data_IF_529394109625
#
_entry.id   IF_529394109625
#
_cell.length_a   1.000
_cell.length_b   1.000
_cell.length_c   1.000
_cell.angle_alpha   90.00
_cell.angle_beta   90.00
_cell.angle_gamma   90.00
#
_symmetry.space_group_name_H-M   'P 1'
#
loop_
_entity.id
_entity.type
_entity.pdbx_description
1 polymer ?
#
# COMPACT_ATOMS: atom_id res chain seq x y z
N UNK A 1 0.21 24.69 -10.35
CA UNK A 1 0.72 23.55 -9.52
C UNK A 1 2.01 23.54 -9.93
N UNK A 2 2.48 24.07 -7.91
CA UNK A 2 4.00 24.04 -7.68
C UNK A 2 4.32 22.63 -7.79
N UNK A 3 5.78 22.50 -8.98
CA UNK A 3 7.08 21.67 -8.57
C UNK A 3 7.73 21.72 -7.64
N UNK A 4 7.73 22.87 -7.10
CA UNK A 4 9.02 23.66 -6.09
C UNK A 4 8.51 23.08 -4.36
N UNK A 5 9.65 22.11 -4.34
CA UNK A 5 9.73 21.91 -2.82
C UNK A 5 10.32 23.54 -1.97
N UNK A 6 9.77 24.04 -0.96
CA UNK A 6 9.99 25.25 -0.19
C UNK A 6 11.42 24.83 0.59
N UNK A 7 11.25 23.61 1.18
CA UNK A 7 12.15 23.54 2.26
C UNK A 7 13.73 22.41 1.42
N UNK A 8 14.91 22.47 0.92
CA UNK A 8 15.58 22.13 0.58
C UNK A 8 15.85 20.54 1.15
N UNK A 9 15.58 20.50 2.20
CA UNK A 9 15.71 19.22 3.00
C UNK A 9 14.71 18.14 3.00
N UNK A 10 13.51 18.40 2.67
CA UNK A 10 12.20 17.95 1.71
C UNK A 10 12.89 16.62 0.74
N UNK A 11 13.85 17.11 0.04
CA UNK A 11 14.43 15.87 -1.14
C UNK A 11 14.85 14.48 -0.75
N UNK A 12 16.37 14.90 0.05
CA UNK A 12 16.83 14.03 0.73
C UNK A 12 15.75 13.05 1.20
N UNK A 13 15.09 13.29 2.40
CA UNK A 13 14.38 13.04 3.12
C UNK A 13 13.16 12.08 2.52
N UNK A 14 12.66 12.74 1.58
CA UNK A 14 11.82 11.71 0.92
C UNK A 14 12.23 10.67 -0.10
N UNK A 15 13.02 10.55 -0.31
CA UNK A 15 13.90 9.62 -0.86
C UNK A 15 14.07 8.61 -0.54
N UNK A 16 14.65 8.93 1.42
CA UNK A 16 14.91 7.92 1.92
C UNK A 16 14.03 7.34 2.36
N UNK A 17 12.92 7.47 2.91
CA UNK A 17 11.77 7.45 3.67
C UNK A 17 11.28 6.35 2.29
N UNK A 18 11.06 7.10 1.20
CA UNK A 18 10.70 6.26 -0.44
C UNK A 18 11.52 5.15 -0.03
N UNK A 19 12.82 5.56 0.10
CA UNK A 19 13.51 3.72 0.26
C UNK A 19 13.21 2.62 0.97
N UNK A 20 13.37 3.26 2.17
CA UNK A 20 12.67 2.16 3.18
C UNK A 20 11.16 1.91 3.31
N UNK A 21 10.26 2.72 3.55
CA UNK A 21 8.68 2.23 2.67
C UNK A 21 8.56 1.30 1.05
N UNK A 22 9.63 1.28 0.30
CA UNK A 22 9.88 0.05 -0.73
C UNK A 22 9.39 -0.70 -0.40
N UNK A 23 10.72 -1.23 0.69
CA UNK A 23 11.18 -2.45 1.31
C UNK A 23 10.11 -2.63 1.99
N UNK A 24 9.58 -1.90 3.19
CA UNK A 24 8.34 -2.50 3.79
C UNK A 24 7.15 -2.82 3.26
N UNK A 25 6.95 -1.77 2.43
CA UNK A 25 5.67 -2.47 1.57
C UNK A 25 5.28 -3.56 0.68
N UNK A 26 6.34 -3.89 0.40
CA UNK A 26 6.87 -5.07 -0.67
C UNK A 26 7.00 -6.24 0.05
N UNK A 27 7.31 -6.28 1.77
CA UNK A 27 7.33 -7.33 2.28
C UNK A 27 6.42 -7.43 3.28
N UNK A 28 6.10 -6.41 3.96
CA UNK A 28 4.80 -6.69 4.52
C UNK A 28 3.33 -5.62 4.41
N UNK A 29 3.43 -4.80 3.39
CA UNK A 29 2.35 -4.03 2.75
C UNK A 29 1.82 -2.83 3.50
N UNK A 30 2.67 -2.32 4.44
CA UNK A 30 2.35 -1.38 5.75
C UNK A 30 2.46 0.22 5.10
N UNK A 31 3.31 0.21 3.98
CA UNK A 31 4.20 1.36 4.11
C UNK A 31 3.53 2.51 3.56
N UNK A 32 2.23 2.61 3.47
CA UNK A 32 1.53 4.14 3.32
C UNK A 32 0.83 4.23 5.01
N UNK A 33 1.32 3.64 5.63
CA UNK A 33 1.25 3.39 7.56
C UNK A 33 2.29 4.55 7.87
N UNK A 34 3.26 4.99 7.08
CA UNK A 34 4.50 5.72 6.99
C UNK A 34 4.67 7.45 6.20
N UNK A 35 3.87 6.67 4.66
CA UNK A 35 4.37 7.94 3.91
C UNK A 35 2.96 8.91 4.21
N UNK A 36 2.08 8.73 4.20
CA UNK A 36 0.59 9.30 4.41
C UNK A 36 0.76 10.19 5.88
N UNK A 37 1.28 9.96 6.91
CA UNK A 37 0.97 11.00 8.22
C UNK A 37 2.73 11.71 7.82
N UNK A 38 3.70 11.38 7.08
CA UNK A 38 5.08 12.68 7.03
C UNK A 38 4.49 12.98 5.62
N UNK A 39 3.71 12.95 4.31
CA UNK A 39 3.13 14.04 3.10
C UNK A 39 2.31 15.25 4.55
N UNK A 40 1.56 14.52 5.02
CA UNK A 40 0.88 15.50 6.10
C UNK A 40 1.50 16.21 6.84
N UNK A 41 2.53 16.01 7.82
CA UNK A 41 3.51 16.45 8.29
C UNK A 41 4.45 17.36 7.74
N UNK A 42 4.55 17.20 6.60
CA UNK A 42 5.52 18.02 5.61
C UNK A 42 4.47 19.22 5.00
N UNK A 43 3.29 19.40 5.54
CA UNK A 43 2.21 20.58 5.11
C UNK A 43 1.45 20.14 3.82
N UNK A 44 1.09 18.48 3.36
CA UNK A 44 0.42 18.92 2.29
C UNK A 44 -1.09 18.81 2.84
N UNK A 45 -2.65 18.83 2.22
CA UNK A 45 -3.68 18.44 2.21
C UNK A 45 -3.78 17.26 2.58
N UNK A 46 -4.25 16.67 3.59
CA UNK A 46 -4.76 15.08 3.88
C UNK A 46 -5.41 14.57 2.63
N UNK A 47 -5.78 15.13 1.55
CA UNK A 47 -6.51 14.55 0.46
C UNK A 47 -4.95 14.83 -1.07
N UNK A 48 -4.69 15.32 -0.73
CA UNK A 48 -3.50 15.66 -1.80
C UNK A 48 -2.76 15.22 -1.22
N UNK A 49 -2.41 14.70 -0.17
CA UNK A 49 -1.01 13.61 0.62
C UNK A 49 -1.45 12.29 0.49
N UNK A 50 -3.40 12.04 0.24
CA UNK A 50 -3.49 10.59 -0.06
C UNK A 50 -3.30 10.56 -1.88
N UNK A 51 -3.74 11.67 -2.17
CA UNK A 51 -3.88 11.05 -4.20
C UNK A 51 -1.95 11.49 -4.45
N UNK A 52 -0.94 12.35 -3.61
CA UNK A 52 0.44 12.23 -3.80
C UNK A 52 1.05 11.16 -3.68
N UNK A 53 0.78 10.22 -2.48
CA UNK A 53 1.43 8.77 -2.24
C UNK A 53 1.25 7.92 -3.29
N UNK A 54 0.12 7.80 -4.12
CA UNK A 54 -0.57 7.01 -5.31
C UNK A 54 1.06 6.74 -6.32
N UNK A 55 1.91 8.00 -6.53
CA UNK A 55 2.90 7.76 -7.07
C UNK A 55 4.04 6.69 -6.36
N UNK A 56 4.29 6.94 -5.44
CA UNK A 56 4.87 6.29 -4.60
C UNK A 56 4.54 4.75 -4.56
N UNK A 57 3.20 4.14 -4.20
CA UNK A 57 2.48 3.34 -4.35
C UNK A 57 2.85 2.25 -5.94
N UNK A 58 2.18 3.12 -6.60
CA UNK A 58 2.47 2.78 -8.34
C UNK A 58 4.01 2.56 -8.63
N UNK A 59 4.86 3.26 -8.24
CA UNK A 59 6.63 2.49 -8.47
C UNK A 59 6.67 1.39 -7.29
N UNK A 60 6.31 1.42 -6.35
CA UNK A 60 6.60 0.14 -5.66
C UNK A 60 5.82 -0.93 -6.14
N UNK A 61 4.88 -1.03 -6.41
CA UNK A 61 4.35 -2.19 -6.97
C UNK A 61 4.53 -2.62 -8.33
N UNK A 62 5.22 -1.15 -9.40
CA UNK A 62 5.44 -1.70 -10.77
C UNK A 62 7.12 -2.63 -10.24
N UNK A 63 7.45 -1.79 -9.40
CA UNK A 63 9.08 -2.15 -9.29
C UNK A 63 9.27 -3.73 -8.64
N UNK A 64 8.31 -3.93 -7.94
CA UNK A 64 7.68 -5.69 -7.05
C UNK A 64 7.32 -6.72 -8.06
N UNK A 65 6.46 -6.33 -8.61
CA UNK A 65 5.96 -6.77 -9.84
C UNK A 65 6.64 -7.43 -11.26
N UNK A 66 8.11 -6.43 -11.55
CA UNK A 66 8.95 -6.67 -12.30
C UNK A 66 9.89 -7.83 -11.54
N UNK A 67 10.10 -7.48 -10.79
CA UNK A 67 11.26 -8.38 -9.61
C UNK A 67 10.45 -9.84 -9.66
N UNK A 68 9.35 -9.71 -9.13
CA UNK A 68 8.68 -11.47 -9.27
C UNK A 68 8.51 -11.97 -10.48
N UNK A 69 8.06 -11.36 -11.10
CA UNK A 69 7.92 -11.51 -12.59
C UNK A 69 9.48 -12.28 -13.11
N UNK A 70 10.56 -11.61 -12.98
CA UNK A 70 11.84 -11.58 -13.18
C UNK A 70 12.30 -13.17 -12.76
N UNK A 71 11.73 -13.16 -11.37
CA UNK A 71 11.98 -14.72 -10.92
C UNK A 71 11.44 -15.99 -11.61
N UNK A 72 10.37 -15.74 -12.75
CA UNK A 72 8.99 -16.98 -12.73
C UNK A 72 7.94 -16.81 -12.22
N UNK A 73 7.87 -16.08 -11.17
CA UNK A 73 6.98 -15.82 -10.32
C UNK A 73 5.22 -15.67 -10.80
N UNK A 74 4.94 -16.00 -11.52
CA UNK A 74 3.29 -15.85 -12.55
C UNK A 74 2.17 -16.03 -11.58
N UNK A 75 1.16 -14.75 -11.63
CA UNK A 75 0.41 -14.33 -10.60
C UNK A 75 -1.19 -14.70 -11.79
N UNK A 76 -1.08 -14.35 -12.68
CA UNK A 76 -2.20 -14.20 -13.89
C UNK A 76 -2.02 -15.72 -14.42
N UNK A 77 -4.11 -15.89 -14.27
CA UNK A 77 -4.89 -14.69 -14.51
C UNK A 77 -5.09 -14.52 -13.46
N UNK A 78 -5.15 -14.98 -12.03
CA UNK A 78 -6.04 -15.09 -11.07
C UNK A 78 -5.81 -13.51 -10.69
N UNK A 79 -4.30 -13.12 -10.03
CA UNK A 79 -4.28 -11.61 -10.10
C UNK A 79 -5.03 -10.44 -10.71
N UNK A 80 -5.23 -10.51 -12.27
CA UNK A 80 -5.91 -10.15 -13.36
C UNK A 80 -7.40 -9.55 -12.79
N UNK A 81 -8.06 -10.48 -12.25
CA UNK A 81 -9.52 -11.27 -12.04
C UNK A 81 -9.55 -10.32 -10.74
N UNK A 82 -8.87 -10.66 -9.88
CA UNK A 82 -9.56 -9.77 -8.72
C UNK A 82 -8.62 -8.50 -8.35
N UNK A 83 -7.30 -8.01 -9.41
CA UNK A 83 -6.83 -6.66 -9.16
C UNK A 83 -8.33 -5.61 -10.11
N UNK A 84 -9.19 -6.60 -11.19
CA UNK A 84 -9.89 -5.84 -11.76
C UNK A 84 -11.69 -5.35 -11.12
N UNK A 85 -11.22 -6.32 -10.30
CA UNK A 85 -12.56 -5.92 -9.01
C UNK A 85 -12.17 -5.07 -8.11
N UNK A 86 -11.10 -5.03 -7.73
CA UNK A 86 -10.19 -4.03 -6.59
C UNK A 86 -10.32 -2.71 -7.33
N UNK A 87 -10.01 -2.58 -8.96
CA UNK A 87 -10.16 -1.74 -9.44
C UNK A 87 -11.18 -0.53 -9.12
N UNK A 88 -12.44 -1.28 -9.50
CA UNK A 88 -13.69 -0.98 -9.68
C UNK A 88 -13.75 0.02 -8.25
N UNK A 89 -13.61 -1.26 -7.24
CA UNK A 89 -14.05 -0.55 -5.94
C UNK A 89 -13.52 0.61 -5.37
N UNK A 90 -11.65 0.81 -6.47
CA UNK A 90 -11.03 1.69 -5.80
C UNK A 90 -11.09 3.25 -6.11
N UNK A 91 -11.86 3.33 -7.47
CA UNK A 91 -12.89 4.50 -8.32
C UNK A 91 -13.70 4.92 -6.97
N UNK A 92 -14.51 3.83 -6.50
CA UNK A 92 -15.77 4.50 -5.54
C UNK A 92 -14.74 5.02 -4.11
N UNK A 93 -13.98 4.64 -3.67
CA UNK A 93 -13.37 4.51 -2.50
C UNK A 93 -12.44 6.17 -2.41
N UNK A 94 -11.86 6.12 -3.79
CA UNK A 94 -10.90 7.20 -3.98
C UNK A 94 -11.24 8.71 -4.14
N UNK A 95 -13.09 8.36 -4.89
CA UNK A 95 -14.24 9.46 -4.73
C UNK A 95 -14.78 10.04 -3.61
N UNK A 96 -14.96 8.60 -2.68
CA UNK A 96 -15.37 9.11 -1.11
C UNK A 96 -14.01 9.99 -0.82
N UNK A 97 -12.80 9.96 -1.19
CA UNK A 97 -11.62 10.42 -0.10
C UNK A 97 -11.41 11.56 -0.29
N UNK A 98 -11.44 11.88 -1.70
CA UNK A 98 -11.75 13.19 -2.43
C UNK A 98 -12.68 14.47 -1.80
N UNK A 99 -13.93 13.87 -1.31
CA UNK A 99 -14.41 15.15 -0.42
C UNK A 99 -15.05 14.84 1.25
N UNK A 100 -13.80 14.48 1.58
CA UNK A 100 -13.62 14.44 3.05
C UNK A 100 -12.92 15.41 3.54
N UNK A 101 -13.17 15.97 4.50
CA UNK A 101 -12.75 17.51 5.43
C UNK A 101 -11.54 16.72 5.80
N UNK A 102 -9.81 17.76 5.74
CA UNK A 102 -8.61 17.36 6.71
C UNK A 102 -8.88 16.87 7.76
N UNK A 103 -10.00 17.33 8.86
CA UNK A 103 -9.87 16.74 10.02
C UNK A 103 -10.60 15.84 10.69
N UNK A 104 -11.61 15.44 9.47
CA UNK A 104 -11.92 14.22 9.68
C UNK A 104 -11.21 13.22 8.86
N UNK A 105 -10.42 13.04 8.02
CA UNK A 105 -10.01 12.16 7.19
C UNK A 105 -8.48 11.72 8.23
N UNK A 106 -7.95 12.69 8.78
CA UNK A 106 -6.90 12.83 10.04
C UNK A 106 -7.35 11.61 11.08
N UNK A 107 -8.73 12.00 12.01
CA UNK A 107 -8.61 11.33 12.62
C UNK A 107 -9.57 9.62 12.08
N UNK A 108 -10.02 9.86 10.90
CA UNK A 108 -10.51 8.21 10.39
C UNK A 108 -9.05 7.77 10.09
N UNK A 109 -7.95 8.26 9.50
CA UNK A 109 -7.04 7.56 9.37
C UNK A 109 -6.17 6.90 10.38
N UNK A 110 -6.23 7.98 11.78
CA UNK A 110 -5.47 7.20 13.03
C UNK A 110 -5.85 6.31 13.67
N UNK A 111 -7.49 6.27 13.39
CA UNK A 111 -8.45 4.74 13.71
C UNK A 111 -8.01 3.93 13.01
N UNK A 112 -7.47 3.93 12.22
CA UNK A 112 -7.34 3.07 10.71
C UNK A 112 -5.82 2.59 11.28
N UNK A 113 -4.84 3.73 11.44
CA UNK A 113 -4.03 3.05 11.80
C UNK A 113 -3.89 2.35 13.20
N UNK A 114 -4.45 2.38 13.87
CA UNK A 114 -4.51 1.92 15.20
C UNK A 114 -5.19 0.63 14.73
N UNK A 115 -6.36 0.02 14.49
CA UNK A 115 -6.66 -1.23 13.93
C UNK A 115 -5.61 -2.22 13.43
N UNK A 116 -5.36 -0.92 12.28
CA UNK A 116 -4.37 -2.40 11.46
C UNK A 116 -2.75 -2.33 12.28
N UNK A 117 -2.60 -2.09 13.44
CA UNK A 117 -1.65 -2.18 14.37
C UNK A 117 -1.76 -3.53 15.20
N UNK A 118 -3.30 -3.93 15.51
CA UNK A 118 -4.12 -4.49 16.15
C UNK A 118 -4.26 -5.74 15.66
N UNK A 119 -4.34 -5.42 14.09
CA UNK A 119 -4.08 -7.16 12.88
C UNK A 119 -2.86 -7.41 12.94
N UNK A 120 -1.59 -6.03 12.59
CA UNK A 120 -0.54 -6.86 13.16
C UNK A 120 0.24 -7.90 14.26
N UNK A 121 -0.34 -7.27 15.40
CA UNK A 121 0.28 -7.91 16.56
C UNK A 121 -0.63 -9.01 16.66
N UNK A 122 -1.84 -9.54 16.77
CA UNK A 122 -2.78 -10.53 16.69
C UNK A 122 -2.98 -11.18 15.56
N UNK A 123 -2.14 -11.05 14.57
CA UNK A 123 -2.17 -11.88 13.51
C UNK A 123 -2.19 -12.96 13.14
N UNK A 124 -3.03 -14.25 13.50
CA UNK A 124 -2.76 -15.59 13.37
C UNK A 124 -1.40 -16.24 12.36
N UNK A 125 -1.01 -16.65 12.91
CA UNK A 125 0.34 -17.64 11.89
C UNK A 125 -0.12 -18.06 10.52
N UNK A 126 0.95 -17.30 9.54
CA UNK A 126 0.78 -17.45 8.36
C UNK A 126 1.21 -18.92 8.04
N UNK A 127 0.44 -19.53 7.24
CA UNK A 127 0.50 -20.81 6.88
C UNK A 127 1.88 -21.01 5.73
N UNK A 128 2.74 -22.20 6.23
CA UNK A 128 3.98 -22.02 5.80
C UNK A 128 3.75 -23.19 4.54
N UNK A 129 4.55 -23.80 3.94
CA UNK A 129 5.13 -25.32 2.73
C UNK A 129 4.07 -25.24 1.76
N UNK A 130 4.27 -26.47 0.96
CA UNK A 130 3.34 -26.14 -0.24
C UNK A 130 1.64 -26.26 0.39
N UNK A 131 0.99 -25.42 -0.05
CA UNK A 131 -0.30 -24.98 0.01
C UNK A 131 -1.08 -25.71 -1.15
N UNK A 132 -2.38 -26.52 -1.17
CA UNK A 132 -3.16 -26.82 -2.19
C UNK A 132 -4.00 -24.80 -2.21
N UNK A 133 -3.40 -24.53 -3.55
CA UNK A 133 -4.00 -23.04 -3.94
C UNK A 133 -5.56 -23.05 -4.05
N UNK A 134 -6.36 -21.87 -3.18
CA UNK A 134 -7.80 -22.35 -3.60
C UNK A 134 -8.22 -20.72 -4.44
N UNK A 135 -7.40 -20.97 -6.31
CA UNK A 135 -7.40 -19.36 -7.05
C UNK A 135 -8.95 -19.51 -7.87
N UNK A 136 -9.84 -20.82 -8.28
CA UNK A 136 -10.61 -21.05 -9.11
C UNK A 136 -11.92 -21.24 -8.08
N UNK A 137 -13.37 -21.51 -9.74
CA UNK A 137 -14.48 -21.87 -8.93
C UNK A 137 -15.18 -20.92 -8.38
N UNK A 138 -15.56 -21.73 -7.59
CA UNK A 138 -16.18 -20.65 -5.57
C UNK A 138 -15.40 -19.61 -4.94
N UNK A 139 -13.96 -20.36 -5.09
CA UNK A 139 -13.04 -19.15 -4.45
C UNK A 139 -12.74 -18.24 -5.48
N UNK A 140 -12.76 -17.95 -6.26
CA UNK A 140 -12.54 -17.10 -6.92
C UNK A 140 -13.40 -16.21 -7.15
N UNK A 141 -14.67 -16.41 -7.25
CA UNK A 141 -15.58 -15.53 -7.03
C UNK A 141 -15.87 -15.24 -5.93
N UNK A 142 -15.58 -15.28 -5.02
CA UNK A 142 -15.42 -14.95 -3.42
C UNK A 142 -14.44 -14.11 -3.61
N UNK A 143 -13.34 -14.31 -3.86
CA UNK A 143 -11.81 -13.39 -4.00
C UNK A 143 -11.92 -12.39 -4.70
N UNK A 144 -12.97 -12.27 -6.10
CA UNK A 144 -13.49 -11.06 -6.63
C UNK A 144 -14.26 -9.86 -5.59
N UNK A 145 -15.38 -10.45 -5.05
CA UNK A 145 -16.16 -9.98 -4.25
C UNK A 145 -15.26 -9.40 -2.92
N UNK A 146 -14.68 -10.03 -1.72
CA UNK A 146 -13.56 -9.17 -1.14
C UNK A 146 -12.92 -8.32 -1.55
N UNK A 147 -12.11 -8.30 -3.12
CA UNK A 147 -10.97 -7.64 -3.55
C UNK A 147 -11.66 -6.32 -4.02
N UNK A 148 -12.94 -6.37 -4.19
CA UNK A 148 -14.08 -5.11 -4.59
C UNK A 148 -14.04 -4.43 -3.41
N UNK A 149 -14.13 -4.97 -2.18
CA UNK A 149 -14.22 -4.60 -0.93
C UNK A 149 -13.21 -3.73 -0.21
N UNK A 150 -11.72 -4.62 -0.45
CA UNK A 150 -10.61 -4.33 -0.38
C UNK A 150 -9.89 -3.13 -1.04
N UNK A 151 -10.56 -3.18 -2.69
CA UNK A 151 -10.27 -2.27 -3.60
C UNK A 151 -11.15 -0.69 -3.06
N UNK A 152 -12.23 -0.75 -2.35
CA UNK A 152 -12.86 0.87 -1.90
C UNK A 152 -11.84 0.97 -0.62
N UNK A 153 -11.91 0.30 0.40
CA UNK A 153 -10.71 0.73 1.22
C UNK A 153 -9.30 0.91 0.78
N UNK A 154 -8.49 0.43 -0.20
CA UNK A 154 -7.31 0.47 -0.69
C UNK A 154 -7.38 2.12 -1.69
N UNK A 155 -8.66 2.22 -2.25
CA UNK A 155 -9.03 3.80 -2.99
C UNK A 155 -9.08 4.83 -1.95
N UNK A 156 -9.70 4.27 -1.05
CA UNK A 156 -10.18 5.56 -0.06
C UNK A 156 -9.05 5.86 1.19
N UNK A 157 -8.11 4.86 1.92
CA UNK A 157 -7.03 5.28 2.46
C UNK A 157 -5.59 4.45 2.28
N UNK A 158 -6.04 3.57 1.44
CA UNK A 158 -4.26 2.73 1.76
C UNK A 158 -3.88 2.43 2.11
N UNK A 159 -3.97 2.58 3.63
CA UNK A 159 -2.89 2.13 5.24
C UNK A 159 -3.23 0.86 5.12
N UNK A 160 -2.16 0.27 4.91
CA UNK A 160 -1.88 -1.11 5.92
C UNK A 160 -2.62 -2.40 5.04
N UNK A 161 -3.38 -1.59 3.89
CA UNK A 161 -4.08 -2.80 2.96
C UNK A 161 -3.07 -4.00 2.84
N UNK A 162 -2.13 -3.92 2.40
CA UNK A 162 -0.91 -5.02 1.83
C UNK A 162 -1.15 -6.06 3.32
N UNK A 163 -1.08 -5.77 4.64
CA UNK A 163 -1.77 -6.65 5.41
C UNK A 163 -2.85 -7.22 5.01
N UNK A 164 -3.86 -7.20 4.44
CA UNK A 164 -5.14 -7.84 4.80
C UNK A 164 -5.31 -8.41 3.41
N UNK A 165 -4.72 -7.72 2.66
CA UNK A 165 -4.27 -8.68 1.10
C UNK A 165 -3.68 -10.00 1.47
N UNK A 166 -2.98 -9.30 2.41
CA UNK A 166 -1.89 -10.71 2.61
C UNK A 166 -2.41 -11.99 3.27
N UNK A 167 -3.09 -11.59 4.38
CA UNK A 167 -3.94 -12.14 5.01
C UNK A 167 -4.92 -12.61 4.64
N UNK A 168 -5.87 -12.23 3.48
CA UNK A 168 -6.40 -13.18 2.63
C UNK A 168 -6.24 -14.23 1.90
N UNK A 169 -5.07 -13.94 1.12
CA UNK A 169 -4.86 -14.68 0.24
C UNK A 169 -3.69 -15.99 0.85
N UNK A 170 -3.18 -15.17 2.10
CA UNK A 170 -2.35 -16.58 2.48
C UNK A 170 -3.69 -17.56 3.41
N UNK A 171 -4.64 -17.10 4.12
CA UNK A 171 -5.32 -17.90 4.96
C UNK A 171 -6.67 -18.75 4.02
N UNK A 172 -7.26 -17.75 3.03
CA UNK A 172 -8.40 -18.15 2.41
C UNK A 172 -7.97 -18.88 0.83
N UNK A 173 -7.13 -17.88 0.15
CA UNK A 173 -6.52 -19.10 -1.17
C UNK A 173 -5.64 -19.93 -1.00
N UNK A 174 -4.97 -20.39 0.24
CA UNK A 174 -3.42 -20.90 0.66
C UNK A 174 -2.80 -20.85 -0.19
N UNK A 175 -2.13 -19.59 -0.94
CA UNK A 175 -0.85 -19.58 -1.21
C UNK A 175 0.04 -18.97 0.04
N UNK A 176 1.14 -19.65 -0.52
CA UNK A 176 2.79 -18.94 -0.42
C UNK A 176 3.03 -17.68 0.11
N UNK A 177 3.84 -17.36 1.13
CA UNK A 177 4.28 -15.92 0.97
C UNK A 177 5.31 -15.07 0.00
N UNK A 178 5.65 -15.93 -0.80
CA UNK A 178 6.18 -15.33 -2.15
C UNK A 178 5.08 -15.24 -3.53
N UNK A 179 4.35 -15.76 -3.68
CA UNK A 179 3.00 -15.76 -4.34
C UNK A 179 1.76 -14.62 -3.80
N UNK A 180 2.07 -14.72 -2.03
CA UNK A 180 0.96 -13.27 -1.51
C UNK A 180 1.39 -12.09 -2.17
N UNK A 181 2.80 -12.38 -1.94
CA UNK A 181 3.33 -10.79 -2.11
C UNK A 181 3.33 -10.94 -3.51
N UNK A 182 3.80 -11.36 -4.96
CA UNK A 182 3.66 -11.23 -5.90
C UNK A 182 2.20 -10.62 -6.58
N UNK A 183 1.05 -11.65 -6.30
CA UNK A 183 -0.25 -11.56 -6.18
C UNK A 183 -0.80 -10.05 -5.98
N UNK A 184 -0.10 -9.59 -4.71
CA UNK A 184 -0.39 -8.31 -3.91
C UNK A 184 0.09 -7.43 -4.87
N UNK A 185 1.44 -7.64 -4.68
CA UNK A 185 2.01 -6.52 -5.59
C UNK A 185 1.06 -6.37 -7.56
N UNK A 186 1.05 -7.16 -7.86
CA UNK A 186 0.26 -6.93 -9.40
C UNK A 186 -0.89 -6.63 -9.04
N UNK A 187 -2.52 -6.56 -7.76
CA UNK A 187 -3.33 -6.47 -7.58
C UNK A 187 -3.34 -4.95 -7.02
N UNK A 188 -2.44 -4.54 -6.61
CA UNK A 188 -2.03 -2.91 -5.72
C UNK A 188 -1.66 -2.22 -7.18
N UNK A 189 -0.82 -2.56 -8.01
CA UNK A 189 -0.67 -2.09 -9.40
C UNK A 189 -1.96 -1.63 -9.92
N UNK A 190 -2.89 -2.66 -10.11
CA UNK A 190 -4.24 -2.19 -10.94
C UNK A 190 -5.06 -1.53 -10.35
N UNK A 191 -5.24 -1.97 -9.21
CA UNK A 191 -6.61 -1.06 -8.82
C UNK A 191 -6.03 0.93 -8.62
N UNK A 192 -4.43 0.94 -7.63
CA UNK A 192 -3.73 2.00 -7.97
C UNK A 192 -4.08 2.88 -8.90
N UNK A 193 -3.62 2.82 -10.13
CA UNK A 193 -4.13 3.41 -11.90
C UNK A 193 -5.51 3.69 -11.45
N UNK A 194 -6.56 3.43 -11.04
CA UNK A 194 -7.62 3.87 -10.68
C UNK A 194 -8.12 5.27 -9.64
N UNK A 195 -7.72 4.50 -8.30
CA UNK A 195 -7.66 5.71 -7.44
C UNK A 195 -6.70 6.56 -8.07
N UNK A 196 -5.58 6.70 -8.05
CA UNK A 196 -4.31 7.57 -8.93
C UNK A 196 -5.23 8.74 -10.17
N UNK A 197 -5.83 8.28 -11.24
CA UNK A 197 -6.42 8.88 -11.74
C UNK A 197 -7.75 9.48 -11.49
N UNK A 198 -7.97 8.44 -10.34
CA UNK A 198 -9.79 9.57 -9.66
C UNK A 198 -8.73 11.30 -8.86
N UNK A 199 -7.88 10.86 -7.79
CA UNK A 199 -7.10 11.94 -7.30
C UNK A 199 -6.35 13.04 -8.67
N UNK A 200 -5.83 12.70 -9.59
CA UNK A 200 -5.20 13.38 -10.92
C UNK A 200 -6.20 14.70 -11.45
N UNK A 201 -7.34 14.22 -11.34
CA UNK A 201 -8.74 14.52 -12.44
C UNK A 201 -9.03 15.56 -11.24
N UNK A 202 -8.94 15.57 -9.99
CA UNK A 202 -9.55 16.70 -9.51
C UNK A 202 -7.99 17.30 -8.76
N UNK A 203 -7.15 17.15 -9.40
CA UNK A 203 -6.12 18.31 -9.08
C UNK A 203 -5.24 17.90 -7.70
N UNK A 204 -5.64 17.10 -7.18
CA UNK A 204 -5.05 16.42 -5.63
C UNK A 204 -3.80 15.60 -5.38
N UNK A 205 -2.89 15.64 -6.37
CA UNK A 205 -1.64 15.26 -6.70
C UNK A 205 -0.81 16.36 -6.82
N UNK A 206 0.74 16.36 -5.70
CA UNK A 206 1.62 17.10 -5.48
C UNK A 206 2.53 15.90 -6.62
N UNK A 207 3.24 16.19 -7.79
CA UNK A 207 4.30 15.46 -8.71
C UNK A 207 5.67 15.98 -7.69
N UNK A 208 5.99 16.88 -7.35
CA UNK A 208 6.96 17.11 -6.67
C UNK A 208 7.43 16.02 -6.09
N UNK A 209 6.50 16.22 -4.61
CA UNK A 209 6.72 15.74 -3.66
C UNK A 209 6.30 13.95 -4.12
N UNK A 210 5.34 13.20 -5.18
CA UNK A 210 4.99 11.93 -5.25
C UNK A 210 6.77 11.76 -6.01
N UNK A 211 6.68 11.94 -6.88
CA UNK A 211 8.39 11.83 -7.45
C UNK A 211 9.44 11.23 -6.40
N UNK A 212 9.45 11.94 -5.65
CA UNK A 212 10.43 11.95 -4.72
C UNK A 212 10.18 10.56 -4.08
N UNK A 213 9.70 10.73 -3.66
CA UNK A 213 8.92 9.28 -2.67
C UNK A 213 9.10 7.88 -3.94
N UNK A 214 8.59 8.28 -4.74
CA UNK A 214 8.53 7.55 -5.78
C UNK A 214 9.37 6.50 -6.43
N UNK A 215 10.43 7.56 -6.51
CA UNK A 215 12.26 7.29 -6.99
C UNK A 215 12.23 6.22 -5.53
N UNK A 216 12.51 7.02 -4.87
CA UNK A 216 13.21 6.07 -3.72
C UNK A 216 12.25 4.95 -3.27
N UNK A 217 11.08 5.01 -3.47
CA UNK A 217 10.31 3.43 -3.31
C UNK A 217 10.33 2.26 -4.39
N UNK A 218 10.75 2.82 -5.89
CA UNK A 218 10.94 1.96 -7.01
C UNK A 218 12.62 1.50 -6.90
N UNK A 219 13.80 1.93 -6.19
CA UNK A 219 14.64 0.91 -5.52
C UNK A 219 14.61 -0.26 -4.02
N UNK A 220 13.77 1.06 -3.42
CA UNK A 220 13.29 -0.37 -1.99
C UNK A 220 12.91 -1.75 -2.59
N UNK A 221 11.58 -1.05 -3.31
CA UNK A 221 10.64 -2.36 -4.00
C UNK A 221 11.66 -3.61 -4.92
N UNK A 222 12.34 -2.75 -5.39
CA UNK A 222 13.82 -3.64 -6.28
C UNK A 222 14.57 -4.51 -5.38
N UNK A 223 15.04 -3.55 -4.57
CA UNK A 223 15.79 -4.63 -3.88
C UNK A 223 14.69 -5.90 -3.28
N UNK A 224 14.16 -5.81 -2.60
CA UNK A 224 12.78 -6.23 -1.83
C UNK A 224 12.97 -7.52 -2.65
N UNK A 225 12.18 -6.95 -3.51
CA UNK A 225 11.24 -8.43 -4.51
C UNK A 225 12.43 -9.24 -4.88
N UNK A 226 13.46 -8.59 -5.41
CA UNK A 226 14.85 -9.63 -5.57
C UNK A 226 15.46 -10.55 -4.29
N UNK A 227 15.68 -9.63 -3.00
CA UNK A 227 16.58 -10.87 -2.07
C UNK A 227 15.33 -10.95 -1.00
N UNK A 228 14.27 -11.14 -1.33
CA UNK A 228 12.95 -11.88 -0.26
C UNK A 228 14.02 -12.01 1.31
N UNK A 229 13.82 -11.49 2.29
CA UNK A 229 14.65 -11.16 3.33
C UNK A 229 14.03 -11.78 4.31
N UNK A 230 14.40 -13.28 4.25
CA UNK A 230 13.72 -14.13 5.01
C UNK A 230 13.49 -13.74 6.81
N UNK A 231 15.15 -12.67 7.29
CA UNK A 231 15.24 -12.70 8.35
C UNK A 231 14.41 -11.21 8.87
N UNK A 232 13.61 -10.74 8.04
CA UNK A 232 14.02 -9.09 8.41
C UNK A 232 12.30 -8.77 8.69
N UNK A 233 11.67 -10.09 8.78
CA UNK A 233 9.95 -9.58 8.65
C UNK A 233 9.84 -9.23 10.13
N UNK A 234 10.53 -9.78 11.03
CA UNK A 234 10.07 -8.97 12.67
C UNK A 234 11.11 -7.55 13.14
N UNK A 235 12.10 -7.37 12.77
CA UNK A 235 12.36 -5.95 12.34
C UNK A 235 11.53 -4.85 11.15
N UNK A 236 11.24 -5.27 10.62
CA UNK A 236 9.89 -4.86 9.89
C UNK A 236 8.50 -4.09 10.58
N UNK A 237 7.87 -5.32 10.84
CA UNK A 237 6.88 -5.36 12.14
C UNK A 237 6.85 -4.38 13.56
N UNK A 238 7.99 -4.57 13.87
CA UNK A 238 8.52 -3.59 15.21
C UNK A 238 8.75 -2.15 14.54
N UNK A 239 9.37 -1.75 13.55
CA UNK A 239 9.62 -0.68 13.28
C UNK A 239 8.32 0.09 12.70
N UNK A 240 7.18 -0.70 11.99
CA UNK A 240 5.46 -0.35 11.92
C UNK A 240 5.08 0.31 12.75
N UNK A 241 5.21 -0.62 13.72
CA UNK A 241 4.31 -0.56 14.99
C UNK A 241 4.74 0.57 16.35
N UNK A 242 5.99 1.07 15.79
CA UNK A 242 6.60 1.93 16.94
C UNK A 242 6.53 3.53 15.94
N UNK A 243 6.49 3.53 14.61
CA UNK A 243 6.14 4.61 13.86
C UNK A 243 4.68 4.83 13.57
N UNK A 244 3.73 3.67 13.43
CA UNK A 244 2.35 4.05 13.40
C UNK A 244 1.91 4.48 14.99
N UNK A 245 2.31 4.10 15.66
CA UNK A 245 1.86 4.65 17.39
C UNK A 245 2.12 6.09 17.30
N UNK A 246 3.64 6.38 17.17
CA UNK A 246 3.86 7.68 17.23
C UNK A 246 3.29 8.52 15.92
N UNK A 247 2.88 8.14 14.69
CA UNK A 247 2.34 9.27 13.81
C UNK A 247 0.52 9.04 14.18
N UNK A 248 -0.13 8.19 14.57
CA UNK A 248 -1.49 7.98 14.84
C UNK A 248 -1.87 9.21 16.28
N UNK A 249 -0.92 9.26 17.46
CA UNK A 249 -1.19 10.02 18.83
C UNK A 249 -1.14 11.57 17.65
N UNK A 250 -0.25 11.51 17.27
CA UNK A 250 0.34 13.35 16.24
C UNK A 250 -0.59 13.37 15.40
N UNK A 251 -1.43 12.66 14.60
CA UNK A 251 -2.38 12.95 14.12
C UNK A 251 -3.63 12.93 14.38
N UNK A 252 -4.23 12.64 15.94
CA UNK A 252 -5.50 12.57 16.31
C UNK A 252 -5.19 13.44 17.03
N UNK A 253 -3.99 14.38 17.72
CA UNK A 253 -3.74 15.94 18.41
C UNK A 253 -4.10 17.04 16.87
N UNK A 254 -3.85 16.75 16.33
CA UNK A 254 -3.37 17.63 14.60
C UNK A 254 -4.52 17.77 14.02
#
# INVERSE_FOLDING_TARGET
>A
MDLLIENFWHYPVLVLVGCVVGVINTMAGGGSLITLPILIFLGLPSNVANGTNRIGLLMTAFSANMGYRSKGILTSPFSTYIGLFALIGSLIGAQIAIDIDDKIFNKILSIIMIIVILIILFSPQILKGDLNERIKGKSLIVSCFVFFIIGMYGGFVNAGIGFIIMLFLNLYNRMNLIRVNATKSAVILIYTIGAFLTFLINDLVNFGYGLLLGFGTLFGAWWASRYSVKKGEDIVRIFLVISVLLFSFKLWVF
#
